data_IF_362793595683
#
_entry.id   IF_362793595683
#
_cell.length_a   1.000
_cell.length_b   1.000
_cell.length_c   1.000
_cell.angle_alpha   90.00
_cell.angle_beta   90.00
_cell.angle_gamma   90.00
#
_symmetry.space_group_name_H-M   'P 1'
#
loop_
_entity.id
_entity.type
_entity.pdbx_description
1 polymer ?
#
# COMPACT_ATOMS: atom_id res chain seq x y z
N UNK A 1 -28.97 -8.57 3.65
CA UNK A 1 -28.08 -7.29 2.71
C UNK A 1 -26.80 -8.43 2.00
N UNK A 2 -26.94 -8.94 0.96
CA UNK A 2 -25.84 -9.67 0.74
C UNK A 2 -24.70 -9.01 0.33
N UNK A 3 -24.09 -9.02 1.52
CA UNK A 3 -22.33 -7.51 0.63
C UNK A 3 -21.61 -8.44 -0.50
N UNK A 4 -21.91 -7.78 -1.36
CA UNK A 4 -20.61 -8.47 -2.54
C UNK A 4 -19.58 -8.35 -2.05
N UNK A 5 -18.91 -9.52 -1.77
CA UNK A 5 -17.50 -9.37 -1.69
C UNK A 5 -16.73 -8.27 -2.61
N UNK A 6 -17.13 -8.47 -3.87
CA UNK A 6 -16.33 -7.33 -4.93
C UNK A 6 -16.92 -6.07 -5.30
N UNK A 7 -16.92 -5.52 -3.77
CA UNK A 7 -17.76 -4.30 -3.84
C UNK A 7 -16.82 -2.86 -3.91
N UNK A 8 -17.50 -1.50 -4.22
CA UNK A 8 -16.53 -0.65 -3.66
C UNK A 8 -14.90 -0.50 -3.04
N UNK A 9 -15.93 -1.22 -1.73
CA UNK A 9 -15.15 -0.31 -1.16
C UNK A 9 -13.73 -1.62 -0.84
N UNK A 10 -13.97 -2.75 -1.57
CA UNK A 10 -12.76 -3.91 -1.50
C UNK A 10 -12.13 -3.34 -2.73
N UNK A 11 -12.72 -2.96 -3.70
CA UNK A 11 -11.68 -1.41 -4.70
C UNK A 11 -10.71 -0.78 -3.99
N UNK A 12 -11.39 0.12 -3.14
CA UNK A 12 -10.69 1.39 -2.84
C UNK A 12 -9.43 0.44 -1.65
N UNK A 13 -10.00 -0.43 -0.65
CA UNK A 13 -8.86 -1.14 -0.07
C UNK A 13 -7.95 -1.74 -1.08
N UNK A 14 -7.97 -2.51 -1.70
CA UNK A 14 -6.76 -2.99 -2.48
C UNK A 14 -6.05 -1.50 -3.41
N UNK A 15 -6.69 -0.80 -3.49
CA UNK A 15 -5.74 0.45 -4.33
C UNK A 15 -5.04 1.11 -2.68
N UNK A 16 -5.56 1.03 -1.98
CA UNK A 16 -4.88 1.72 -0.34
C UNK A 16 -4.14 0.91 -0.33
N UNK A 17 -4.23 -0.29 -0.11
CA UNK A 17 -2.53 -1.57 0.30
C UNK A 17 -1.52 -1.41 -1.08
N UNK A 18 -2.25 -1.25 -2.17
CA UNK A 18 -1.03 -1.31 -3.31
C UNK A 18 -0.32 -0.10 -3.14
N UNK A 19 -1.36 1.50 -2.75
CA UNK A 19 -0.52 2.51 -2.42
C UNK A 19 0.50 2.31 -1.83
N UNK A 20 -0.19 1.87 -0.18
CA UNK A 20 1.16 1.80 0.64
C UNK A 20 2.27 0.84 0.53
N UNK A 21 2.11 -0.08 -0.41
CA UNK A 21 3.05 -1.27 -0.37
C UNK A 21 4.38 -0.62 -1.47
N UNK A 22 3.85 0.86 -2.41
CA UNK A 22 4.89 1.76 -2.81
C UNK A 22 5.43 2.32 -2.43
N UNK A 23 4.66 3.63 -1.27
CA UNK A 23 5.56 4.10 -0.74
C UNK A 23 6.27 3.43 0.55
N UNK A 24 6.24 2.20 0.88
CA UNK A 24 7.04 1.85 2.15
C UNK A 24 8.09 1.32 1.18
N UNK A 25 7.92 0.49 0.03
CA UNK A 25 9.31 0.19 -0.93
C UNK A 25 9.95 1.76 -1.35
N UNK A 26 9.59 2.71 -1.41
CA UNK A 26 10.22 4.04 -2.02
C UNK A 26 10.99 4.48 -0.40
N UNK A 27 10.23 4.39 0.65
CA UNK A 27 10.78 4.89 1.66
C UNK A 27 12.14 3.97 1.90
N UNK A 28 12.16 2.53 1.73
CA UNK A 28 13.43 1.40 1.55
C UNK A 28 14.45 2.27 0.68
N UNK A 29 14.17 2.59 -0.64
CA UNK A 29 14.69 2.78 -1.41
C UNK A 29 14.41 3.94 -2.15
N UNK A 30 14.90 5.20 -1.91
CA UNK A 30 15.45 6.50 -2.33
C UNK A 30 15.63 6.79 -3.66
N UNK A 31 16.70 6.19 -4.21
CA UNK A 31 17.10 5.95 -5.30
C UNK A 31 15.92 5.41 -6.44
N UNK A 32 15.06 6.14 -7.34
CA UNK A 32 14.47 5.82 -8.38
C UNK A 32 14.76 5.21 -9.73
N UNK A 33 16.21 4.78 -10.09
CA UNK A 33 16.97 4.12 -11.01
C UNK A 33 16.29 2.35 -10.84
N UNK A 34 16.75 2.33 -8.76
CA UNK A 34 16.49 1.10 -7.88
C UNK A 34 15.24 0.51 -7.66
N UNK A 35 14.63 1.88 -7.42
CA UNK A 35 13.44 1.47 -7.12
C UNK A 35 12.29 1.40 -8.45
N UNK A 36 12.49 1.63 -9.43
CA UNK A 36 11.88 1.60 -10.76
C UNK A 36 11.35 -0.05 -10.91
N UNK A 37 12.00 -1.09 -10.91
CA UNK A 37 12.12 -2.50 -11.01
C UNK A 37 11.69 -2.43 -10.09
N UNK A 38 11.59 -2.69 -8.90
CA UNK A 38 10.76 -3.26 -7.28
C UNK A 38 9.37 -2.62 -7.79
N UNK A 39 9.05 -1.57 -8.27
CA UNK A 39 7.83 -0.75 -8.32
C UNK A 39 6.91 -1.98 -9.49
N UNK A 40 7.60 -2.36 -10.73
CA UNK A 40 7.24 -3.13 -11.06
C UNK A 40 6.73 -4.44 -10.90
N UNK A 41 7.89 -5.04 -10.20
CA UNK A 41 7.81 -6.75 -9.42
C UNK A 41 6.16 -6.34 -8.52
N UNK A 42 6.41 -5.17 -7.42
CA UNK A 42 5.10 -5.08 -6.74
C UNK A 42 3.47 -4.85 -7.65
N UNK A 43 4.26 -4.14 -8.89
CA UNK A 43 2.67 -3.92 -9.94
C UNK A 43 2.30 -5.67 -9.78
N UNK A 44 3.39 -6.45 -10.64
CA UNK A 44 3.46 -8.11 -11.02
C UNK A 44 2.79 -8.90 -10.03
N UNK A 45 2.61 -8.37 -8.63
CA UNK A 45 2.50 -9.06 -7.84
C UNK A 45 0.71 -9.13 -7.78
N UNK A 46 0.26 -7.70 -7.94
CA UNK A 46 -0.95 -7.56 -7.67
C UNK A 46 -1.87 -8.05 -9.07
N UNK A 47 -1.16 -7.85 -10.11
CA UNK A 47 -1.63 -8.27 -11.83
C UNK A 47 -1.94 -10.01 -11.47
N UNK A 48 -0.68 -10.64 -10.38
CA UNK A 48 -1.31 -12.12 -10.72
C UNK A 48 -2.28 -12.50 -9.82
N UNK A 49 -3.06 -11.79 -8.64
CA UNK A 49 -3.71 -11.92 -7.94
C UNK A 49 -5.23 -11.13 -8.84
N UNK A 50 -4.72 -10.85 -9.59
CA UNK A 50 -6.09 -9.80 -10.19
C UNK A 50 -7.48 -10.86 -10.19
N UNK A 51 -7.37 -12.02 -10.63
CA UNK A 51 -8.64 -12.95 -11.18
C UNK A 51 -8.83 -13.63 -10.41
N UNK A 52 -8.56 -13.78 -8.55
CA UNK A 52 -9.27 -14.44 -7.50
C UNK A 52 -10.78 -14.04 -7.31
N UNK A 53 -11.67 -15.35 -7.54
CA UNK A 53 -12.88 -14.83 -7.43
C UNK A 53 -13.54 -15.87 -5.89
N UNK A 54 -12.61 -16.47 -5.26
CA UNK A 54 -12.93 -17.00 -4.02
C UNK A 54 -12.81 -16.20 -2.94
N UNK A 55 -14.00 -15.75 -2.09
CA UNK A 55 -13.74 -15.10 -1.15
C UNK A 55 -12.72 -15.40 0.00
N UNK A 56 -12.98 -16.96 0.77
CA UNK A 56 -11.48 -17.64 0.99
C UNK A 56 -10.60 -17.34 0.90
N UNK A 57 -10.14 -17.32 -0.24
CA UNK A 57 -8.54 -16.91 -0.75
C UNK A 57 -8.20 -15.89 -0.96
N UNK A 58 -8.88 -15.04 -1.27
CA UNK A 58 -9.20 -13.33 -1.23
C UNK A 58 -8.76 -12.85 0.24
N UNK A 59 -9.16 -13.28 0.76
CA UNK A 59 -9.06 -13.11 2.40
C UNK A 59 -7.71 -13.60 3.09
N UNK A 60 -7.11 -14.80 2.65
CA UNK A 60 -5.60 -15.63 2.88
C UNK A 60 -4.78 -14.13 2.61
N UNK A 61 -4.79 -14.18 1.15
CA UNK A 61 -3.94 -13.33 0.23
C UNK A 61 -3.44 -11.78 1.09
N UNK A 62 -4.99 -10.77 1.64
CA UNK A 62 -5.09 -10.01 1.60
C UNK A 62 -4.49 -10.11 3.20
N UNK A 63 -4.85 -10.74 4.18
CA UNK A 63 -3.91 -11.02 5.45
C UNK A 63 -2.44 -11.05 5.18
N UNK A 64 -2.05 -12.06 4.85
CA UNK A 64 -0.18 -12.84 4.62
C UNK A 64 0.05 -11.50 3.80
N UNK A 65 -0.50 -10.36 2.61
CA UNK A 65 -0.06 -9.18 2.08
C UNK A 65 -0.43 -8.19 3.49
N UNK A 66 -0.97 -7.74 4.00
CA UNK A 66 -0.93 -6.94 5.58
C UNK A 66 -0.37 -7.40 6.34
N UNK A 67 0.42 -8.19 7.07
CA UNK A 67 1.66 -9.18 7.40
C UNK A 67 2.69 -8.67 7.04
N UNK A 68 3.16 -8.76 5.69
CA UNK A 68 4.21 -8.54 5.45
C UNK A 68 4.45 -7.56 5.29
N UNK A 69 3.52 -6.45 4.39
CA UNK A 69 3.82 -5.09 4.72
C UNK A 69 3.91 -4.29 6.31
N UNK A 70 3.31 -4.94 7.81
CA UNK A 70 3.78 -4.80 8.96
C UNK A 70 4.95 -4.74 8.95
N UNK A 71 5.53 -6.08 8.88
CA UNK A 71 6.79 -6.67 9.05
C UNK A 71 7.97 -5.93 8.25
N UNK A 72 7.73 -5.38 7.04
CA UNK A 72 8.65 -4.53 6.15
C UNK A 72 8.10 -3.23 6.11
N UNK A 73 7.78 -2.54 7.31
CA UNK A 73 7.34 -1.41 7.31
C UNK A 73 8.56 -0.60 7.90
N UNK A 74 9.01 0.46 6.62
CA UNK A 74 10.11 1.64 7.44
C UNK A 74 9.76 2.43 8.69
N UNK A 75 10.53 2.47 9.35
CA UNK A 75 10.50 2.80 11.15
C UNK A 75 10.41 4.44 11.00
N UNK A 76 10.71 5.20 10.11
CA UNK A 76 10.66 6.75 9.91
C UNK A 76 10.26 6.54 8.00
N UNK A 77 9.14 6.60 8.10
CA UNK A 77 8.50 6.40 6.81
C UNK A 77 8.70 8.29 6.27
N UNK A 78 9.24 8.39 4.78
CA UNK A 78 9.02 10.02 4.53
C UNK A 78 7.42 10.78 4.52
N UNK A 79 7.18 11.41 5.03
CA UNK A 79 6.04 12.17 5.71
C UNK A 79 6.19 13.84 5.12
N UNK A 80 5.28 14.05 4.18
CA UNK A 80 5.66 15.76 3.68
C UNK A 80 5.43 16.43 4.13
N UNK A 81 6.24 17.69 3.91
CA UNK A 81 6.83 18.27 5.55
C UNK A 81 5.15 19.08 5.86
N UNK A 82 4.13 19.42 4.67
CA UNK A 82 2.85 19.91 5.35
C UNK A 82 1.58 19.12 6.06
N UNK A 83 2.04 18.28 5.33
CA UNK A 83 0.79 16.71 5.83
C UNK A 83 1.26 16.59 6.88
N UNK A 84 -0.11 16.32 8.70
CA UNK A 84 -0.16 15.69 9.29
C UNK A 84 1.12 14.99 9.86
N UNK A 85 2.03 15.33 10.73
CA UNK A 85 3.50 14.21 11.52
C UNK A 85 4.62 14.76 10.54
N UNK A 86 4.12 15.74 9.59
CA UNK A 86 5.57 16.71 8.96
C UNK A 86 6.03 17.69 9.72
N UNK A 87 7.47 17.93 9.19
CA UNK A 87 8.04 18.58 9.86
C UNK A 87 7.35 20.56 9.98
N UNK A 88 6.66 20.92 8.90
CA UNK A 88 6.17 21.89 8.61
C UNK A 88 4.98 21.88 8.98
N UNK A 89 4.35 20.92 9.81
CA UNK A 89 2.57 20.85 9.97
C UNK A 89 2.60 21.61 11.27
N UNK A 90 1.36 22.12 11.00
CA UNK A 90 0.45 23.24 11.41
C UNK A 90 1.52 24.75 12.37
N UNK A 91 2.65 24.85 11.21
CA UNK A 91 4.15 25.89 11.54
C UNK A 91 3.41 27.21 11.47
N UNK A 92 2.77 27.60 10.59
CA UNK A 92 2.11 28.87 10.18
C UNK A 92 0.23 28.80 10.21
N UNK A 93 -0.09 28.39 11.26
CA UNK A 93 -1.58 28.66 11.45
C UNK A 93 -2.08 30.25 11.64
N UNK A 94 -3.10 30.54 11.13
CA UNK A 94 -3.28 31.97 11.12
C UNK A 94 -4.20 32.14 12.43
#
# INVERSE_FOLDING_TARGET
MSTSTFSSAHRLYVKSLYRRYLQNSLDWTIRRDLWRPQALQIRAEFERNRNVHDPRALAEILEKAEAHLANMKHPDPYIPPTAPGGTKWERNTP
#
